data_IF_360386837103
#
_entry.id   IF_360386837103
#
_cell.length_a   1.000
_cell.length_b   1.000
_cell.length_c   1.000
_cell.angle_alpha   90.00
_cell.angle_beta   90.00
_cell.angle_gamma   90.00
#
_symmetry.space_group_name_H-M   'P 1'
#
loop_
_entity.id
_entity.type
_entity.pdbx_description
1 polymer ?
#
# COMPACT_ATOMS: atom_id res chain seq x y z
N UNK A 1 -12.77 3.19 -3.45
CA UNK A 1 -11.81 2.09 -3.06
C UNK A 1 -11.27 1.79 -4.80
N UNK A 2 -9.88 1.99 -4.84
CA UNK A 2 -9.96 1.09 -6.18
C UNK A 2 -9.42 0.11 -6.26
N UNK A 3 -10.32 -1.17 -7.31
CA UNK A 3 -10.38 -1.88 -7.69
C UNK A 3 -9.36 -2.30 -8.51
N UNK A 4 -8.65 -3.51 -8.57
CA UNK A 4 -7.20 -3.68 -9.46
C UNK A 4 -7.00 -5.15 -9.87
N UNK A 5 -6.91 -5.64 -11.09
CA UNK A 5 -7.08 -7.01 -11.65
C UNK A 5 -5.11 -6.93 -12.37
N UNK A 6 -4.42 -7.78 -11.87
CA UNK A 6 -2.97 -7.60 -12.50
C UNK A 6 -3.03 -8.21 -13.69
N UNK A 7 -3.82 -9.43 -13.67
CA UNK A 7 -3.48 -10.39 -14.91
C UNK A 7 -4.79 -11.26 -15.57
N UNK A 8 -5.31 -11.41 -16.71
CA UNK A 8 -6.32 -11.85 -16.97
C UNK A 8 -5.58 -13.08 -17.79
N UNK A 9 -6.63 -14.22 -17.41
CA UNK A 9 -5.82 -15.23 -18.70
C UNK A 9 -7.15 -16.06 -19.04
N UNK A 10 -7.26 -16.24 -20.51
CA UNK A 10 -8.42 -16.44 -21.15
C UNK A 10 -7.53 -17.23 -22.23
N UNK A 11 -8.93 -19.09 -22.29
CA UNK A 11 -8.33 -19.63 -23.53
C UNK A 11 -9.43 -19.84 -24.33
N UNK A 12 -9.32 -20.49 -25.19
CA UNK A 12 -10.08 -21.05 -25.71
C UNK A 12 -9.67 -20.73 -27.51
N UNK A 13 -10.22 -22.13 -28.06
CA UNK A 13 -9.68 -22.87 -29.92
C UNK A 13 -9.44 -21.48 -31.00
N UNK A 14 -10.53 -20.08 -30.50
CA UNK A 14 -10.88 -19.51 -31.42
C UNK A 14 -10.67 -18.36 -30.68
N UNK A 15 -9.33 -17.27 -32.10
CA UNK A 15 -9.51 -16.29 -30.95
C UNK A 15 -10.41 -14.99 -30.84
N UNK A 16 -11.46 -15.27 -31.75
CA UNK A 16 -12.64 -14.53 -31.74
C UNK A 16 -13.36 -14.26 -30.84
N UNK A 17 -13.29 -15.80 -30.00
CA UNK A 17 -13.96 -15.69 -28.88
C UNK A 17 -12.75 -15.76 -27.53
N UNK A 18 -11.56 -15.34 -27.72
CA UNK A 18 -10.46 -14.78 -26.72
C UNK A 18 -10.98 -13.02 -26.71
N UNK A 19 -11.51 -12.69 -28.11
CA UNK A 19 -11.18 -11.17 -27.98
C UNK A 19 -12.78 -10.92 -27.08
N UNK A 20 -13.91 -11.38 -27.70
CA UNK A 20 -15.18 -11.16 -26.99
C UNK A 20 -15.24 -11.30 -25.89
N UNK A 21 -14.68 -12.83 -24.88
CA UNK A 21 -14.43 -12.90 -23.55
C UNK A 21 -13.37 -11.92 -22.76
N UNK A 22 -12.92 -11.27 -23.80
CA UNK A 22 -11.84 -10.43 -22.57
C UNK A 22 -13.16 -9.10 -22.15
N UNK A 23 -13.55 -8.62 -23.58
CA UNK A 23 -14.37 -7.44 -23.27
C UNK A 23 -15.70 -7.62 -22.57
N UNK A 24 -16.39 -8.58 -22.39
CA UNK A 24 -17.38 -9.45 -21.18
C UNK A 24 -16.85 -9.40 -20.28
N UNK A 25 -15.64 -9.77 -19.97
CA UNK A 25 -15.03 -10.07 -18.55
C UNK A 25 -14.69 -8.67 -18.04
N UNK A 26 -14.02 -7.64 -18.75
CA UNK A 26 -13.69 -6.18 -18.26
C UNK A 26 -14.96 -5.28 -17.94
N UNK A 27 -16.45 -5.66 -18.84
CA UNK A 27 -17.63 -5.07 -18.56
C UNK A 27 -18.24 -5.74 -17.31
N UNK A 28 -18.01 -7.17 -17.22
CA UNK A 28 -18.60 -8.00 -16.05
C UNK A 28 -18.20 -7.43 -14.77
N UNK A 29 -16.59 -6.96 -14.57
CA UNK A 29 -16.09 -6.38 -13.49
C UNK A 29 -16.71 -5.20 -13.59
N UNK A 30 -16.70 -4.12 -14.32
CA UNK A 30 -17.07 -2.84 -13.82
C UNK A 30 -18.31 -2.73 -13.39
N UNK A 31 -19.16 -3.87 -13.64
CA UNK A 31 -20.44 -4.27 -13.05
C UNK A 31 -20.31 -4.48 -11.87
N UNK A 32 -19.64 -5.50 -11.44
CA UNK A 32 -19.88 -6.28 -10.55
C UNK A 32 -20.13 -5.19 -9.37
N UNK A 33 -20.65 -5.24 -7.97
CA UNK A 33 -20.88 -4.92 -6.85
C UNK A 33 -20.06 -5.45 -5.74
N UNK A 34 -18.71 -5.27 -5.82
CA UNK A 34 -18.10 -5.87 -4.41
C UNK A 34 -18.08 -5.14 -3.23
N UNK A 35 -18.65 -6.47 -1.88
CA UNK A 35 -18.72 -5.61 -1.11
C UNK A 35 -17.23 -4.74 -0.48
N UNK A 36 -18.10 -3.79 0.14
CA UNK A 36 -17.11 -2.55 0.87
C UNK A 36 -16.90 -3.05 2.54
N UNK A 37 -16.30 -3.76 2.50
CA UNK A 37 -16.04 -4.21 4.27
C UNK A 37 -14.82 -3.51 5.02
N UNK A 38 -14.55 -2.16 4.16
CA UNK A 38 -13.77 -1.31 4.84
C UNK A 38 -11.93 -2.07 4.88
N UNK A 39 -11.98 -3.12 4.94
CA UNK A 39 -10.72 -4.16 4.37
C UNK A 39 -10.01 -4.25 3.23
N UNK A 40 -8.78 -4.22 3.15
CA UNK A 40 -8.37 -4.60 2.07
C UNK A 40 -7.73 -5.86 1.97
N UNK A 41 -8.75 -6.48 0.63
CA UNK A 41 -9.26 -7.85 0.31
C UNK A 41 -7.97 -8.12 -0.98
N UNK A 42 -6.84 -9.06 -0.38
CA UNK A 42 -6.11 -9.81 -1.67
C UNK A 42 -6.34 -10.77 -1.96
N UNK A 43 -6.49 -11.10 -3.47
CA UNK A 43 -7.10 -12.77 -3.92
C UNK A 43 -6.03 -12.69 -4.60
N UNK A 44 -5.27 -13.86 -4.87
CA UNK A 44 -3.62 -14.76 -4.91
C UNK A 44 -4.39 -14.97 -6.73
N UNK A 45 -5.43 -15.64 -6.85
CA UNK A 45 -6.47 -16.33 -8.29
C UNK A 45 -7.56 -16.34 -7.64
N UNK A 46 -8.73 -15.46 -9.06
CA UNK A 46 -10.28 -15.43 -8.59
C UNK A 46 -10.25 -16.92 -10.11
N UNK A 47 -10.82 -17.32 -10.11
CA UNK A 47 -11.35 -18.22 -10.92
C UNK A 47 -12.87 -17.46 -11.42
N UNK A 48 -13.11 -17.56 -13.15
CA UNK A 48 -14.42 -17.01 -13.67
C UNK A 48 -15.28 -18.06 -14.33
N UNK A 49 -14.46 -19.18 -13.94
CA UNK A 49 -15.46 -20.41 -14.95
C UNK A 49 -15.26 -20.44 -16.91
N UNK A 50 -16.06 -20.94 -17.14
CA UNK A 50 -16.57 -21.14 -18.43
C UNK A 50 -17.33 -19.42 -18.46
N UNK A 51 -16.86 -19.15 -20.38
CA UNK A 51 -17.72 -17.83 -20.34
C UNK A 51 -18.43 -18.55 -21.87
N UNK A 52 -19.77 -18.68 -21.36
CA UNK A 52 -20.35 -18.78 -22.56
C UNK A 52 -20.92 -17.76 -23.46
N UNK A 53 -20.89 -17.91 -24.98
CA UNK A 53 -20.66 -17.24 -25.95
C UNK A 53 -22.12 -16.34 -25.75
N UNK A 54 -23.12 -16.73 -25.15
CA UNK A 54 -24.90 -15.92 -25.19
C UNK A 54 -24.56 -15.37 -23.64
N UNK A 55 -23.73 -15.49 -22.52
CA UNK A 55 -23.51 -14.95 -21.37
C UNK A 55 -23.49 -13.27 -21.47
N UNK A 56 -24.43 -12.41 -20.71
CA UNK A 56 -24.56 -11.38 -20.79
C UNK A 56 -23.49 -11.30 -19.57
N UNK A 57 -22.95 -9.49 -19.35
CA UNK A 57 -21.95 -8.83 -18.47
C UNK A 57 -22.11 -9.24 -17.51
N UNK A 58 -23.72 -8.72 -17.18
CA UNK A 58 -24.44 -8.94 -16.04
C UNK A 58 -24.01 -10.27 -15.31
N UNK A 59 -24.67 -11.33 -16.33
CA UNK A 59 -24.82 -12.60 -15.12
C UNK A 59 -23.41 -13.14 -15.04
N UNK A 60 -22.50 -12.44 -15.81
CA UNK A 60 -20.82 -12.84 -15.23
C UNK A 60 -20.72 -12.37 -14.12
N UNK A 61 -20.88 -10.88 -13.84
CA UNK A 61 -20.39 -9.78 -12.80
C UNK A 61 -21.30 -10.99 -11.62
N UNK A 62 -22.31 -10.97 -11.92
CA UNK A 62 -22.82 -11.89 -10.19
C UNK A 62 -22.30 -13.33 -9.98
N UNK A 63 -21.94 -14.16 -11.40
CA UNK A 63 -20.89 -15.07 -10.55
C UNK A 63 -19.43 -15.04 -10.31
N UNK A 64 -18.81 -13.69 -10.54
CA UNK A 64 -17.62 -13.02 -10.07
C UNK A 64 -17.97 -12.91 -8.27
N UNK A 65 -19.28 -11.74 -8.39
CA UNK A 65 -19.31 -11.39 -7.02
C UNK A 65 -19.61 -12.58 -5.94
N UNK A 66 -20.56 -13.21 -6.69
CA UNK A 66 -20.71 -14.56 -5.68
C UNK A 66 -19.26 -15.57 -5.24
N UNK A 67 -18.23 -15.16 -6.35
CA UNK A 67 -16.90 -16.42 -5.91
C UNK A 67 -16.13 -15.32 -4.72
N UNK A 68 -15.73 -14.56 -5.21
CA UNK A 68 -15.47 -13.39 -4.46
C UNK A 68 -16.21 -13.21 -2.87
N UNK A 69 -17.12 -13.22 -2.75
CA UNK A 69 -18.30 -13.21 -0.99
C UNK A 69 -17.71 -14.77 -0.63
N UNK A 70 -17.81 -15.58 -1.47
CA UNK A 70 -17.13 -17.47 -1.18
C UNK A 70 -15.54 -17.14 -0.43
N UNK A 71 -14.64 -16.70 -1.29
CA UNK A 71 -13.42 -16.45 -1.17
C UNK A 71 -13.10 -15.27 0.12
N UNK A 72 -13.91 -14.48 0.04
CA UNK A 72 -13.74 -13.40 1.47
C UNK A 72 -14.38 -14.02 2.46
N UNK A 73 -15.29 -15.12 2.86
CA UNK A 73 -15.17 -15.82 4.11
C UNK A 73 -14.01 -17.17 3.94
N UNK A 74 -13.51 -16.88 3.33
CA UNK A 74 -11.97 -17.99 3.65
C UNK A 74 -10.88 -17.42 3.49
N UNK A 75 -10.92 -15.95 3.66
CA UNK A 75 -9.48 -15.11 3.71
C UNK A 75 -9.35 -14.72 5.26
N UNK A 76 -7.79 -15.40 5.41
CA UNK A 76 -7.15 -14.76 6.26
C UNK A 76 -6.05 -13.75 6.58
N UNK A 77 -6.45 -13.09 7.93
CA UNK A 77 -5.05 -12.00 8.08
C UNK A 77 -3.78 -11.91 7.38
N UNK A 78 -3.18 -11.21 7.03
CA UNK A 78 -1.62 -10.93 6.58
C UNK A 78 -0.52 -11.49 7.66
N UNK A 79 -1.01 -11.35 9.03
CA UNK A 79 -0.13 -12.29 9.87
C UNK A 79 -0.32 -13.73 10.12
N UNK A 80 -0.87 -14.16 9.47
CA UNK A 80 -1.81 -15.73 9.79
C UNK A 80 -0.43 -16.41 9.17
N UNK A 81 -0.02 -17.85 9.73
CA UNK A 81 1.09 -18.68 9.50
C UNK A 81 0.75 -19.31 8.02
N UNK A 82 -0.62 -19.50 7.87
CA UNK A 82 -1.37 -19.71 6.87
C UNK A 82 -1.38 -18.84 5.19
N UNK A 83 -1.07 -17.83 5.48
CA UNK A 83 -1.45 -16.57 4.68
C UNK A 83 -0.53 -16.65 3.54
N UNK A 84 0.51 -17.51 3.21
CA UNK A 84 1.37 -17.44 2.49
C UNK A 84 0.61 -18.51 1.30
N UNK A 85 0.07 -19.42 1.50
CA UNK A 85 -0.87 -20.40 1.21
C UNK A 85 -2.33 -20.00 0.75
N UNK A 86 -2.61 -19.14 1.74
CA UNK A 86 -3.96 -18.68 1.20
C UNK A 86 -3.97 -18.03 0.34
N UNK A 87 -5.64 -18.64 -0.73
CA UNK A 87 -6.27 -17.89 -1.79
C UNK A 87 -6.30 -16.44 -1.63
N UNK A 88 -6.56 -16.33 -0.30
CA UNK A 88 -7.21 -14.53 -0.18
C UNK A 88 -7.05 -14.60 1.06
N UNK A 89 -6.05 -12.87 1.15
CA UNK A 89 -5.65 -12.34 2.43
C UNK A 89 -6.29 -11.29 2.50
N UNK A 90 -6.25 -10.57 3.89
CA UNK A 90 -6.72 -9.54 4.13
C UNK A 90 -6.72 -8.72 5.19
N UNK A 91 -6.17 -7.11 5.13
CA UNK A 91 -5.99 -6.67 6.19
C UNK A 91 -6.91 -5.54 6.39
N UNK A 92 -6.98 -5.10 7.82
CA UNK A 92 -7.82 -4.14 8.50
C UNK A 92 -8.28 -2.59 7.78
N UNK A 93 -7.23 -2.39 6.79
CA UNK A 93 -7.53 -0.96 6.05
C UNK A 93 -6.35 -1.23 5.26
N UNK A 94 -5.87 -0.15 4.23
CA UNK A 94 -5.00 0.37 3.76
C UNK A 94 -3.62 0.84 4.21
N UNK A 95 -3.73 1.38 5.34
CA UNK A 95 -2.52 1.57 6.28
C UNK A 95 -1.92 0.42 7.11
N UNK A 96 -2.16 -0.95 6.77
CA UNK A 96 -1.90 -1.59 7.98
C UNK A 96 -0.74 -2.19 6.94
N UNK A 97 -0.77 -2.59 5.68
CA UNK A 97 0.03 -3.59 4.92
C UNK A 97 1.63 -2.40 5.21
N UNK A 98 1.84 -1.09 5.23
CA UNK A 98 2.96 -0.71 5.39
C UNK A 98 3.48 -1.01 7.15
N UNK A 99 2.24 -0.89 7.86
CA UNK A 99 2.71 -1.58 8.97
C UNK A 99 3.46 -2.73 9.20
N UNK A 100 2.55 -3.92 9.06
CA UNK A 100 2.87 -4.67 9.02
C UNK A 100 4.49 -5.33 8.18
N UNK A 101 4.79 -4.82 7.04
CA UNK A 101 6.14 -4.89 6.32
C UNK A 101 7.15 -4.11 7.29
N UNK A 102 6.48 -2.53 7.61
CA UNK A 102 8.09 -2.41 8.42
C UNK A 102 7.90 -2.51 9.71
N UNK A 103 7.19 -3.52 10.26
CA UNK A 103 7.59 -4.69 11.69
C UNK A 103 8.65 -5.50 11.07
N UNK A 104 8.08 -6.36 9.99
CA UNK A 104 8.49 -7.28 9.37
C UNK A 104 10.20 -7.15 9.37
N UNK A 105 10.22 -5.80 8.50
CA UNK A 105 11.71 -5.13 8.02
C UNK A 105 12.28 -4.86 9.53
N UNK A 106 12.02 -4.25 10.53
CA UNK A 106 12.54 -3.90 11.92
C UNK A 106 12.88 -5.17 12.33
N UNK A 107 12.16 -6.68 12.23
CA UNK A 107 12.58 -8.18 13.04
C UNK A 107 13.33 -8.52 12.39
N UNK A 108 13.77 -8.43 10.87
CA UNK A 108 14.46 -9.11 10.25
C UNK A 108 13.62 -10.06 9.31
N UNK A 109 12.27 -10.33 9.34
CA UNK A 109 11.93 -11.48 9.12
C UNK A 109 11.78 -11.19 7.31
N UNK A 110 11.30 -12.66 6.78
CA UNK A 110 10.90 -12.90 5.20
C UNK A 110 9.57 -11.72 5.37
N UNK A 111 9.55 -11.42 3.63
CA UNK A 111 8.60 -10.41 2.92
C UNK A 111 8.60 -11.25 1.33
N UNK A 112 8.64 -12.73 1.21
CA UNK A 112 8.76 -13.11 0.45
C UNK A 112 6.61 -13.34 -0.17
N UNK A 113 6.07 -13.63 0.82
CA UNK A 113 4.92 -13.75 0.46
C UNK A 113 3.96 -13.04 -0.76
N UNK A 114 3.53 -13.87 -1.26
CA UNK A 114 3.01 -13.14 -2.78
C UNK A 114 2.13 -11.86 -2.43
N UNK A 115 1.35 -12.07 -1.69
CA UNK A 115 0.97 -10.39 -1.22
C UNK A 115 1.10 -9.34 -0.69
N UNK A 116 2.17 -9.36 -0.57
CA UNK A 116 3.26 -7.73 -0.37
C UNK A 116 3.51 -7.06 -1.91
N UNK A 117 3.35 -7.81 -2.79
CA UNK A 117 3.28 -6.82 -3.67
C UNK A 117 2.79 -6.60 -4.52
N UNK A 118 1.35 -6.45 -3.99
CA UNK A 118 0.32 -6.39 -4.60
C UNK A 118 -0.46 -5.43 -3.10
N UNK A 119 -0.21 -5.53 -1.66
CA UNK A 119 -0.47 -4.73 -1.35
C UNK A 119 -0.26 -3.46 -0.92
N UNK A 120 1.63 -3.36 -0.86
CA UNK A 120 2.34 -2.34 -1.07
C UNK A 120 3.11 -2.02 -2.24
N UNK A 121 2.68 -0.74 -2.72
CA UNK A 121 3.11 0.00 -3.84
C UNK A 121 4.18 -0.43 -4.09
N UNK A 122 4.45 -0.76 -5.26
CA UNK A 122 6.34 -1.03 -5.77
C UNK A 122 6.79 -1.73 -4.82
N UNK A 123 6.49 -2.67 -4.10
CA UNK A 123 7.42 -3.86 -3.08
C UNK A 123 8.08 -4.76 -4.07
N UNK A 124 9.65 -5.10 -3.75
CA UNK A 124 10.06 -6.04 -3.76
C UNK A 124 11.01 -6.68 -3.20
N UNK A 125 10.76 -7.86 -2.85
CA UNK A 125 11.19 -8.61 -1.37
C UNK A 125 12.93 -8.96 -1.15
N UNK A 126 13.61 -8.41 -2.65
CA UNK A 126 15.06 -8.48 -2.61
C UNK A 126 15.40 -6.91 -2.34
N UNK A 127 14.59 -6.49 -2.04
CA UNK A 127 15.08 -4.83 -1.53
C UNK A 127 15.98 -5.25 -0.01
N UNK A 128 17.09 -3.76 0.18
CA UNK A 128 17.91 -4.06 1.36
C UNK A 128 16.71 -3.52 2.09
N UNK A 129 17.06 -3.83 3.55
CA UNK A 129 15.98 -3.29 4.81
C UNK A 129 15.98 -1.73 4.95
N UNK A 130 17.05 -0.80 4.67
CA UNK A 130 16.45 0.59 4.27
C UNK A 130 16.16 1.19 3.12
N UNK A 131 16.24 0.51 1.88
CA UNK A 131 15.32 0.70 0.78
C UNK A 131 14.22 0.13 1.06
N UNK A 132 13.70 -0.90 1.95
CA UNK A 132 12.48 -1.32 2.02
C UNK A 132 11.78 -0.44 2.75
N UNK A 133 12.63 0.28 3.88
CA UNK A 133 11.96 1.19 4.94
C UNK A 133 11.39 2.33 4.14
N UNK A 134 12.80 2.93 3.02
CA UNK A 134 11.94 3.58 1.84
C UNK A 134 10.67 3.57 1.31
N UNK A 135 10.50 2.68 0.94
CA UNK A 135 9.49 2.41 0.29
C UNK A 135 8.32 1.80 0.87
N UNK A 136 8.17 1.82 2.00
CA UNK A 136 6.89 1.81 2.89
C UNK A 136 6.51 3.16 2.98
N UNK A 137 7.63 3.93 3.38
CA UNK A 137 7.39 5.37 4.04
C UNK A 137 7.08 6.00 2.01
N UNK A 138 7.13 5.69 1.26
CA UNK A 138 7.01 6.66 0.34
C UNK A 138 5.48 5.87 -0.18
N UNK A 139 5.26 4.71 -0.06
CA UNK A 139 4.44 4.01 -0.93
C UNK A 139 3.00 4.20 -0.21
N UNK A 140 2.94 4.37 1.27
CA UNK A 140 1.69 4.59 2.52
C UNK A 140 1.16 6.59 2.25
N UNK A 141 1.98 6.88 0.93
CA UNK A 141 1.77 8.16 0.77
C UNK A 141 0.87 8.25 -0.39
N UNK A 142 1.18 6.83 -1.16
CA UNK A 142 0.39 6.79 -2.55
C UNK A 142 -0.84 6.00 -2.15
N UNK A 143 -1.52 6.04 -1.23
CA UNK A 143 -2.80 5.41 -0.52
C UNK A 143 -3.73 6.54 -0.90
N UNK A 144 -4.99 5.93 -0.70
CA UNK A 144 -6.07 7.00 -0.52
C UNK A 144 -6.26 8.25 0.48
N UNK A 145 -5.59 7.51 1.40
CA UNK A 145 -5.66 8.77 2.72
C UNK A 145 -4.37 9.85 2.18
N UNK A 146 -3.21 9.16 1.78
CA UNK A 146 -2.19 10.18 1.40
C UNK A 146 -1.06 10.37 2.19
N UNK A 147 -0.34 11.70 2.70
CA UNK A 147 0.30 12.09 3.18
C UNK A 147 -0.39 12.05 4.83
N UNK A 148 -1.30 12.36 4.92
CA UNK A 148 -1.93 11.77 6.11
C UNK A 148 -1.45 10.43 6.72
N UNK A 149 -1.60 9.07 6.08
CA UNK A 149 -1.00 8.28 6.44
C UNK A 149 0.15 8.41 7.02
N UNK A 150 1.37 9.25 6.88
CA UNK A 150 2.34 8.91 7.46
C UNK A 150 2.19 8.99 9.16
N UNK A 151 1.59 9.46 9.71
CA UNK A 151 0.95 10.32 11.20
C UNK A 151 0.81 8.66 11.99
N UNK A 152 -0.58 8.16 11.64
CA UNK A 152 -0.85 6.90 12.05
C UNK A 152 0.83 5.26 11.99
N UNK A 153 0.91 5.56 10.88
CA UNK A 153 2.48 4.68 10.30
C UNK A 153 3.32 4.89 11.49
N UNK A 154 3.84 5.81 11.94
CA UNK A 154 5.00 6.43 12.84
C UNK A 154 4.56 6.37 14.28
N UNK A 155 3.15 6.88 14.37
CA UNK A 155 2.90 6.87 15.75
C UNK A 155 2.93 5.01 16.33
N UNK A 156 2.53 4.61 15.50
CA UNK A 156 2.54 2.64 16.07
C UNK A 156 3.75 2.45 15.43
N UNK A 157 4.68 2.90 14.86
CA UNK A 157 5.83 2.09 14.94
C UNK A 157 7.21 2.91 16.16
N UNK A 158 6.92 4.36 16.49
CA UNK A 158 7.23 5.08 17.95
C UNK A 158 6.49 3.36 19.31
N UNK A 159 4.96 3.37 19.21
CA UNK A 159 4.42 2.93 20.34
C UNK A 159 5.18 1.34 20.38
N UNK A 160 4.98 0.98 19.15
CA UNK A 160 6.32 -0.76 19.07
C UNK A 160 7.83 -0.62 18.99
N UNK A 161 8.19 0.75 19.30
CA UNK A 161 9.85 1.08 19.77
C UNK A 161 10.50 0.36 17.82
N UNK A 162 10.07 0.47 17.44
CA UNK A 162 10.21 -0.09 15.68
C UNK A 162 10.61 1.13 14.99
N UNK A 163 10.63 2.34 15.27
CA UNK A 163 10.47 3.86 14.46
C UNK A 163 12.11 4.15 14.15
N UNK A 164 13.38 3.66 15.03
CA UNK A 164 14.45 3.64 14.83
C UNK A 164 15.31 3.31 13.95
N UNK A 165 15.02 2.00 12.75
CA UNK A 165 15.48 1.48 12.06
C UNK A 165 15.03 1.89 10.95
N UNK A 166 13.60 2.74 10.61
CA UNK A 166 13.01 3.25 9.95
C UNK A 166 13.88 5.15 9.52
N UNK A 167 14.10 5.46 11.01
CA UNK A 167 14.97 6.78 10.70
C UNK A 167 15.85 6.73 10.54
N UNK A 168 16.95 5.73 10.71
CA UNK A 168 18.16 5.29 10.29
C UNK A 168 18.45 4.98 8.90
N UNK A 169 16.96 4.25 8.23
CA UNK A 169 17.21 4.20 6.93
C UNK A 169 16.96 5.20 5.88
N UNK A 170 16.36 6.50 6.47
CA UNK A 170 16.60 8.02 5.57
C UNK A 170 18.26 8.30 5.83
N UNK A 171 17.86 9.08 4.68
CA UNK A 171 19.07 10.18 4.46
C UNK A 171 18.49 11.65 4.05
N UNK A 172 19.79 12.15 4.00
CA UNK A 172 19.32 14.22 3.40
C UNK A 172 18.37 14.26 2.67
N UNK A 173 18.76 13.35 1.42
CA UNK A 173 17.76 13.29 0.45
C UNK A 173 16.35 13.09 0.68
N UNK A 174 15.98 12.14 0.94
CA UNK A 174 14.73 11.94 1.64
C UNK A 174 13.53 12.92 2.13
N UNK A 175 14.82 13.36 3.30
CA UNK A 175 13.95 14.71 3.94
C UNK A 175 13.29 15.58 2.99
N UNK A 176 14.27 16.41 2.20
CA UNK A 176 13.95 16.79 1.86
C UNK A 176 12.48 16.57 0.47
N UNK A 177 12.71 15.41 -0.22
CA UNK A 177 10.94 14.65 -0.55
C UNK A 177 9.82 14.91 0.19
N UNK A 178 10.12 14.16 1.65
CA UNK A 178 9.11 14.26 2.53
C UNK A 178 8.28 15.37 2.96
N UNK A 179 9.71 16.54 3.32
CA UNK A 179 9.05 17.79 3.51
C UNK A 179 8.19 18.08 2.06
N UNK A 180 8.70 18.63 1.07
CA UNK A 180 7.95 18.71 -0.58
C UNK A 180 6.43 18.11 -0.33
N UNK A 181 6.31 16.75 -0.04
CA UNK A 181 5.02 15.93 -0.33
C UNK A 181 4.31 16.29 0.87
N UNK A 182 4.67 16.74 1.99
CA UNK A 182 3.87 17.52 3.20
C UNK A 182 3.21 18.92 2.87
N UNK A 183 4.38 19.17 1.67
CA UNK A 183 3.82 20.78 1.45
C UNK A 183 4.31 21.47 2.01
N UNK A 184 5.38 21.31 2.97
CA UNK A 184 6.14 22.55 3.00
C UNK A 184 7.40 22.90 2.74
N UNK A 185 7.82 22.66 1.66
CA UNK A 185 8.81 23.19 0.63
C UNK A 185 8.22 23.25 -0.17
N UNK A 186 8.23 24.42 -1.51
CA UNK A 186 7.90 24.71 -2.48
C UNK A 186 8.52 23.73 -3.80
N UNK A 187 7.48 23.15 -4.53
CA UNK A 187 8.26 22.49 -5.80
C UNK A 187 8.67 23.89 -6.76
N UNK A 188 10.10 23.62 -7.09
CA UNK A 188 10.59 24.80 -8.16
C UNK A 188 9.82 25.20 -8.95
N UNK A 189 8.47 24.28 -9.77
CA UNK A 189 7.90 24.74 -10.50
C UNK A 189 6.17 24.83 -10.35
N UNK A 190 6.04 25.97 -10.63
CA UNK A 190 4.66 26.51 -10.95
C UNK A 190 4.04 27.52 -9.49
N UNK A 191 4.09 28.82 -9.85
CA UNK A 191 3.12 29.56 -9.49
C UNK A 191 1.82 29.45 -9.50
N UNK A 192 0.71 29.21 -8.47
CA UNK A 192 -0.36 28.55 -7.60
C UNK A 192 -0.55 28.57 -6.93
N UNK A 193 -1.38 29.39 -5.73
CA UNK A 193 -1.94 29.64 -4.53
C UNK A 193 -2.16 28.12 -3.95
N UNK A 194 -1.67 27.21 -3.11
CA UNK A 194 -2.44 26.23 -2.39
C UNK A 194 -2.11 26.81 -0.75
N UNK A 195 -3.45 26.79 -0.49
CA UNK A 195 -3.93 26.96 1.18
C UNK A 195 -2.43 26.28 1.81
N UNK A 196 -1.67 26.82 2.80
CA UNK A 196 -0.79 25.70 3.66
C UNK A 196 -1.99 24.96 4.64
N UNK A 197 -1.61 23.66 4.49
CA UNK A 197 -2.32 23.05 6.14
C UNK A 197 -2.20 23.11 7.15
N UNK A 198 -3.26 24.15 7.37
CA UNK A 198 -3.68 24.09 8.49
C UNK A 198 -2.66 23.77 10.18
N UNK A 199 -1.44 23.85 10.76
CA UNK A 199 -0.89 23.05 11.37
C UNK A 199 -1.63 22.50 12.89
N UNK A 200 -3.33 22.93 12.84
CA UNK A 200 -4.00 22.31 14.26
C UNK A 200 -3.88 20.96 14.17
N UNK A 201 -3.26 20.08 13.83
CA UNK A 201 -3.50 18.47 14.40
C UNK A 201 -1.79 18.01 14.70
N UNK A 202 -0.64 18.46 15.37
CA UNK A 202 0.25 17.80 15.80
C UNK A 202 0.37 17.65 17.01
N UNK A 203 0.14 15.97 17.19
CA UNK A 203 0.57 15.70 18.88
C UNK A 203 1.59 16.01 19.61
N UNK A 204 1.24 16.26 20.48
CA UNK A 204 2.76 16.89 21.53
C UNK A 204 4.32 15.80 21.47
N UNK A 205 4.24 14.43 20.87
CA UNK A 205 4.97 13.68 20.73
C UNK A 205 5.72 14.15 19.68
N UNK A 206 5.47 14.48 18.63
CA UNK A 206 5.97 15.23 17.16
C UNK A 206 6.77 16.23 17.31
N UNK A 207 6.26 17.20 18.06
CA UNK A 207 6.99 18.17 18.83
C UNK A 207 8.24 18.32 19.28
N UNK A 208 8.08 17.14 20.08
CA UNK A 208 9.26 16.84 20.96
C UNK A 208 10.18 15.70 20.12
N UNK A 209 9.90 15.20 19.14
CA UNK A 209 10.64 14.26 18.13
C UNK A 209 11.40 15.18 17.40
N UNK A 210 10.59 16.36 17.13
CA UNK A 210 11.26 17.52 15.85
C UNK A 210 12.37 18.54 16.77
N UNK A 211 12.03 18.41 18.28
CA UNK A 211 12.28 19.27 19.07
C UNK A 211 13.99 18.87 19.53
N UNK A 212 13.69 17.19 19.63
CA UNK A 212 15.00 16.43 19.88
C UNK A 212 16.00 16.92 18.52
N UNK A 213 15.41 16.54 17.45
CA UNK A 213 16.12 16.21 16.44
C UNK A 213 16.86 17.37 15.25
N UNK A 214 16.35 18.34 15.75
CA UNK A 214 17.10 19.92 15.61
C UNK A 214 18.05 19.79 16.78
N UNK A 215 17.99 19.21 17.73
CA UNK A 215 19.34 19.39 18.45
C UNK A 215 20.42 18.64 18.42
N UNK A 216 20.32 17.64 17.52
CA UNK A 216 21.45 16.99 17.12
C UNK A 216 22.06 17.26 15.67
N UNK A 217 20.93 18.21 14.92
CA UNK A 217 21.45 18.60 13.89
C UNK A 217 22.56 19.63 14.23
N UNK A 218 22.49 20.91 14.95
CA UNK A 218 23.63 21.48 15.45
C UNK A 218 24.91 21.08 15.92
N UNK A 219 24.58 20.54 16.05
CA UNK A 219 25.96 20.02 17.58
C UNK A 219 27.10 18.75 16.29
N UNK A 220 26.90 19.16 15.00
CA UNK A 220 27.78 18.61 14.50
C UNK A 220 28.16 19.24 13.30
N UNK A 221 28.26 20.53 13.27
CA UNK A 221 28.57 22.09 12.51
C UNK A 221 29.35 22.99 13.40
N UNK A 222 29.76 22.64 14.26
CA UNK A 222 30.92 23.25 14.64
C UNK A 222 32.33 23.02 15.27
N UNK A 223 32.92 21.68 14.68
CA UNK A 223 33.85 20.91 15.21
C UNK A 223 34.92 20.61 14.20
N UNK A 224 34.93 21.60 12.82
CA UNK A 224 35.84 21.47 11.88
C UNK A 224 35.96 22.71 11.34
N UNK A 225 36.79 23.74 12.08
CA UNK A 225 37.60 24.91 12.10
C UNK A 225 38.53 25.26 13.22
N UNK A 226 39.84 24.76 13.12
CA UNK A 226 40.64 25.42 13.98
C UNK A 226 41.96 23.86 14.22
#
# INVERSE_FOLDING_TARGET
>A
MKRHVHTVHLRSHDEALIHRGTVLLEDALHTASFPESGRLLLVRSLDAGKIHSQQSSATLALVLEQRLAQIGMTAVHAEDPAANSAIAVYFRDQVEPYLCLAMRLSNHLSTDEWFWRLAVFNWQANLSRDEGFRRVLYGIMQTAIGVSAIVPLMQELLTRTAITPLLSALTWHDGSALLRACGWLKSKTSIGSIKPLSISFIPKPWIDLLQHGLKFGELKMLDRSG
#
